data_IF_543380007623
#
_entry.id   IF_543380007623
#
_cell.length_a   1.000
_cell.length_b   1.000
_cell.length_c   1.000
_cell.angle_alpha   90.00
_cell.angle_beta   90.00
_cell.angle_gamma   90.00
#
_symmetry.space_group_name_H-M   'P 1'
#
loop_
_entity.id
_entity.type
_entity.pdbx_description
1 polymer ?
#
# COMPACT_ATOMS: atom_id res chain seq x y z
N UNK A 1 -12.71 0.11 -29.28
CA UNK A 1 -11.57 -0.79 -28.32
C UNK A 1 -10.63 -0.01 -27.98
N UNK A 2 -10.91 0.69 -26.58
CA UNK A 2 -9.99 1.57 -26.38
C UNK A 2 -8.87 0.59 -25.53
N UNK A 3 -7.45 0.92 -25.94
CA UNK A 3 -6.61 0.36 -25.16
C UNK A 3 -6.58 0.51 -23.76
N UNK A 4 -6.61 -0.24 -22.67
CA UNK A 4 -6.62 -0.25 -21.64
C UNK A 4 -5.31 0.28 -21.02
N UNK A 5 -5.04 1.57 -20.83
CA UNK A 5 -4.34 2.54 -20.05
C UNK A 5 -3.93 1.72 -19.16
N UNK A 6 -2.23 1.13 -19.05
CA UNK A 6 -1.72 0.33 -18.16
C UNK A 6 -1.98 1.10 -16.70
N UNK A 7 -2.82 1.36 -16.17
CA UNK A 7 -2.46 1.69 -14.34
C UNK A 7 -1.72 1.10 -13.65
N UNK A 8 -1.07 1.18 -13.04
CA UNK A 8 -0.16 1.37 -11.91
C UNK A 8 -0.70 0.63 -10.50
N UNK A 9 -1.15 0.23 -10.01
CA UNK A 9 -1.57 -0.18 -8.72
C UNK A 9 -0.59 -0.42 -8.15
N UNK A 10 0.06 0.63 -6.68
CA UNK A 10 0.91 -0.44 -5.51
C UNK A 10 0.14 0.38 -3.94
N UNK A 11 0.79 -0.56 -3.17
CA UNK A 11 -0.10 -0.45 -1.47
C UNK A 11 0.68 0.74 -1.12
N UNK A 12 -0.16 1.71 -0.81
CA UNK A 12 0.36 3.02 0.19
C UNK A 12 1.79 2.73 0.84
N UNK A 13 1.73 1.68 1.76
CA UNK A 13 2.65 0.64 3.07
C UNK A 13 3.10 2.17 3.78
N UNK A 14 2.34 2.51 4.15
CA UNK A 14 2.03 3.75 5.26
C UNK A 14 3.34 4.89 5.04
N UNK A 15 3.28 5.17 3.51
CA UNK A 15 3.39 6.41 3.17
C UNK A 15 2.07 7.30 3.52
N UNK A 16 2.37 8.89 3.23
CA UNK A 16 1.18 9.47 2.98
C UNK A 16 1.48 9.95 1.44
N UNK A 17 0.22 9.98 1.20
CA UNK A 17 -0.55 10.52 -0.43
C UNK A 17 -1.81 11.29 -0.42
N UNK A 18 -1.38 12.06 -1.33
CA UNK A 18 -2.77 13.03 -1.59
C UNK A 18 -2.95 12.74 -3.25
N UNK A 19 -4.16 13.21 -3.56
CA UNK A 19 -4.69 13.23 -5.14
C UNK A 19 -4.06 14.16 -5.25
N UNK A 20 -3.69 13.79 -6.99
CA UNK A 20 -2.90 14.54 -7.61
C UNK A 20 -1.27 14.59 -7.57
N UNK A 21 -0.49 14.22 -6.21
CA UNK A 21 0.57 13.83 -6.22
C UNK A 21 1.58 12.60 -7.47
N UNK A 22 2.66 13.47 -7.44
CA UNK A 22 3.69 12.78 -8.69
C UNK A 22 4.19 11.70 -8.04
N UNK A 23 4.54 10.50 -9.10
CA UNK A 23 4.87 9.29 -8.04
C UNK A 23 5.94 8.89 -8.98
N UNK A 24 7.37 8.42 -9.02
CA UNK A 24 8.64 8.10 -9.33
C UNK A 24 8.79 7.14 -9.43
N UNK A 25 8.26 6.14 -10.40
CA UNK A 25 7.82 4.67 -10.86
C UNK A 25 9.65 4.14 -10.59
N UNK A 26 11.09 4.61 -11.35
CA UNK A 26 11.89 3.97 -11.13
C UNK A 26 12.57 3.58 -9.93
N UNK A 27 12.22 5.15 -9.02
CA UNK A 27 12.80 5.11 -7.15
C UNK A 27 11.55 4.49 -6.67
N UNK A 28 10.48 4.24 -6.59
CA UNK A 28 9.34 3.99 -5.96
C UNK A 28 8.98 5.20 -5.00
N UNK A 29 8.71 6.28 -5.36
CA UNK A 29 9.09 7.52 -4.31
C UNK A 29 7.63 8.67 -4.65
N UNK A 30 7.21 9.08 -3.82
CA UNK A 30 6.23 10.23 -4.26
C UNK A 30 6.75 11.22 -3.85
N UNK A 31 6.38 12.52 -4.76
CA UNK A 31 7.32 13.58 -4.64
C UNK A 31 6.72 14.71 -4.19
N UNK A 32 7.04 15.54 -3.17
CA UNK A 32 6.23 15.84 -2.09
C UNK A 32 5.87 17.21 -2.50
N UNK A 33 5.43 18.24 -2.69
CA UNK A 33 5.36 19.60 -2.83
C UNK A 33 4.91 19.73 -4.64
N UNK A 34 4.91 19.16 -5.03
CA UNK A 34 4.48 18.63 -6.93
C UNK A 34 3.32 18.66 -7.11
N UNK A 35 1.98 18.74 -7.16
CA UNK A 35 1.42 18.45 -7.42
C UNK A 35 0.56 19.04 -9.17
N UNK A 36 -0.16 17.93 -9.85
CA UNK A 36 -0.76 18.81 -11.78
C UNK A 36 -1.79 19.36 -11.33
N UNK A 37 -2.25 19.36 -10.18
CA UNK A 37 -3.52 20.21 -10.25
C UNK A 37 -3.40 21.56 -9.07
N UNK A 38 -4.41 22.51 -9.03
CA UNK A 38 -4.42 23.28 -7.50
C UNK A 38 -5.45 22.57 -6.50
N UNK A 39 -4.88 22.17 -5.12
CA UNK A 39 -5.79 21.73 -4.63
C UNK A 39 -7.63 22.19 -4.58
N UNK A 40 -7.89 23.36 -4.73
CA UNK A 40 -9.23 23.94 -4.46
C UNK A 40 -10.12 23.68 -5.93
N UNK A 41 -9.35 23.25 -7.22
CA UNK A 41 -10.20 22.42 -8.38
C UNK A 41 -10.23 20.87 -7.94
N UNK A 42 -8.91 20.27 -7.56
CA UNK A 42 -9.29 18.77 -6.99
C UNK A 42 -9.92 18.51 -6.44
N UNK A 43 -10.38 19.46 -5.14
CA UNK A 43 -11.72 18.92 -4.40
C UNK A 43 -12.90 19.26 -5.08
N UNK A 44 -13.05 20.05 -6.26
CA UNK A 44 -14.27 20.24 -6.23
C UNK A 44 -14.98 19.02 -7.51
N UNK A 45 -14.09 18.18 -8.33
CA UNK A 45 -14.05 17.08 -8.54
C UNK A 45 -13.78 16.06 -7.95
N UNK A 46 -13.68 16.08 -6.91
CA UNK A 46 -13.50 15.02 -6.01
C UNK A 46 -14.46 13.86 -5.37
N UNK A 47 -15.08 13.20 -6.10
CA UNK A 47 -15.54 11.93 -5.52
C UNK A 47 -15.27 10.85 -4.67
N UNK A 48 -15.99 11.13 -3.23
CA UNK A 48 -15.54 10.36 -2.28
C UNK A 48 -16.89 8.98 -2.69
N UNK A 49 -16.43 8.03 -3.17
CA UNK A 49 -17.82 6.57 -3.06
C UNK A 49 -17.04 5.69 -1.55
N UNK A 50 -18.05 5.63 -0.50
CA UNK A 50 -17.78 4.70 0.44
C UNK A 50 -17.78 3.39 -0.08
N UNK A 51 -16.79 2.65 0.50
CA UNK A 51 -15.99 1.03 0.08
C UNK A 51 -16.00 -0.18 0.72
N UNK A 52 -16.63 0.07 1.98
CA UNK A 52 -16.74 -0.99 3.25
C UNK A 52 -16.36 -2.40 2.79
N UNK A 53 -14.95 -2.19 3.26
CA UNK A 53 -14.58 -4.32 3.03
C UNK A 53 -14.11 -4.62 4.11
N UNK A 54 -14.23 -5.79 4.57
CA UNK A 54 -13.43 -6.01 5.75
C UNK A 54 -12.88 -8.02 5.69
N UNK A 55 -11.48 -8.01 5.31
CA UNK A 55 -11.14 -9.29 5.49
C UNK A 55 -10.04 -9.81 6.30
N UNK A 56 -10.15 -11.17 6.87
CA UNK A 56 -8.92 -11.28 7.43
C UNK A 56 -8.02 -12.53 7.44
N UNK A 57 -6.64 -12.54 7.49
CA UNK A 57 -6.26 -13.99 7.44
C UNK A 57 -5.46 -14.30 8.49
N UNK A 58 -4.92 -15.75 8.45
CA UNK A 58 -4.50 -16.13 9.42
C UNK A 58 -2.97 -17.00 8.70
N UNK A 59 -1.70 -16.13 8.69
CA UNK A 59 -0.44 -16.30 8.43
C UNK A 59 0.12 -17.01 9.58
N UNK A 60 0.31 -18.84 9.35
CA UNK A 60 1.24 -19.50 10.06
C UNK A 60 3.10 -19.29 9.55
N UNK A 61 3.12 -18.70 8.82
CA UNK A 61 4.17 -18.41 8.17
C UNK A 61 5.32 -17.05 8.74
N UNK A 62 6.42 -17.10 8.44
CA UNK A 62 7.32 -15.92 8.95
C UNK A 62 8.18 -15.39 7.64
N UNK A 63 8.42 -15.97 6.79
CA UNK A 63 9.30 -15.87 5.68
C UNK A 63 8.93 -14.34 5.28
N UNK A 64 9.90 -13.24 4.43
CA UNK A 64 9.80 -12.31 3.96
C UNK A 64 8.89 -12.19 2.92
N UNK A 65 8.70 -13.68 2.21
CA UNK A 65 7.98 -13.08 1.38
C UNK A 65 6.42 -13.77 1.28
N UNK A 66 6.16 -14.75 2.65
CA UNK A 66 4.47 -14.84 2.85
C UNK A 66 4.17 -13.43 3.80
N UNK A 67 5.16 -12.33 3.91
CA UNK A 67 4.85 -11.03 4.58
C UNK A 67 4.42 -10.16 3.55
N UNK A 68 5.13 -10.17 2.45
CA UNK A 68 5.12 -9.42 1.05
C UNK A 68 4.07 -10.20 0.50
N UNK A 69 3.45 -10.98 0.03
CA UNK A 69 2.29 -11.32 -0.16
C UNK A 69 0.98 -11.06 0.43
N UNK A 70 1.14 -11.23 2.28
CA UNK A 70 0.22 -10.90 2.86
C UNK A 70 -0.07 -9.05 2.70
N UNK A 71 1.04 -8.09 2.47
CA UNK A 71 0.45 -7.15 1.73
C UNK A 71 0.61 -6.57 0.60
N UNK A 72 0.18 -7.32 -0.17
CA UNK A 72 0.15 -6.77 -1.23
C UNK A 72 1.29 -6.42 -2.40
N UNK A 73 2.38 -6.84 -1.91
CA UNK A 73 3.72 -6.14 -2.37
C UNK A 73 4.84 -6.43 -2.90
N UNK A 74 5.06 -5.82 -4.58
CA UNK A 74 5.29 -6.55 -5.38
C UNK A 74 6.85 -7.03 -5.23
N UNK A 75 7.75 -7.43 -5.44
CA UNK A 75 9.34 -7.39 -5.84
C UNK A 75 10.01 -6.06 -5.71
N UNK A 76 9.84 -5.21 -6.04
CA UNK A 76 10.32 -3.94 -6.42
C UNK A 76 10.34 -3.13 -5.65
N UNK A 77 9.22 -3.05 -5.12
CA UNK A 77 8.33 -2.11 -4.02
C UNK A 77 9.07 -2.73 -2.06
N UNK A 78 9.69 -3.90 -2.24
CA UNK A 78 10.16 -4.33 -1.12
C UNK A 78 11.35 -3.96 -0.01
N UNK A 79 11.90 -2.72 -1.16
CA UNK A 79 13.07 -2.03 -0.72
C UNK A 79 12.78 -0.67 0.42
N UNK A 80 11.30 0.13 -0.25
CA UNK A 80 11.35 1.44 -0.19
C UNK A 80 10.44 1.88 1.34
N UNK A 81 10.07 0.54 2.06
CA UNK A 81 8.91 0.72 2.89
C UNK A 81 9.30 1.45 4.59
N UNK A 82 9.33 2.84 4.88
CA UNK A 82 8.95 3.21 6.07
C UNK A 82 8.43 3.54 7.34
N UNK A 83 6.95 2.90 7.05
CA UNK A 83 5.97 3.40 8.61
C UNK A 83 4.44 2.33 8.72
N UNK A 84 3.93 2.34 9.59
CA UNK A 84 2.67 1.94 9.68
C UNK A 84 2.28 0.42 9.77
N UNK A 85 2.08 -0.74 8.75
CA UNK A 85 1.74 -2.00 9.18
C UNK A 85 2.78 -2.61 8.05
N UNK A 86 3.04 -1.83 7.20
CA UNK A 86 4.25 -2.64 6.68
C UNK A 86 5.54 -3.14 7.54
N UNK A 87 5.89 -2.55 8.66
CA UNK A 87 6.92 -2.79 9.87
C UNK A 87 6.63 -3.36 10.13
N UNK A 88 5.73 -4.23 9.80
CA UNK A 88 5.84 -6.07 9.45
C UNK A 88 6.77 -6.94 8.88
N UNK A 89 7.13 -6.25 7.77
CA UNK A 89 7.96 -6.93 7.10
C UNK A 89 9.63 -6.97 7.80
N UNK A 90 9.81 -6.05 8.26
CA UNK A 90 11.06 -6.24 9.63
C UNK A 90 10.75 -6.95 10.88
N UNK A 91 9.69 -6.78 11.29
CA UNK A 91 9.76 -8.45 11.85
C UNK A 91 10.40 -9.46 11.71
N UNK A 92 11.18 -10.43 12.51
CA UNK A 92 12.02 -11.34 11.90
C UNK A 92 11.70 -11.97 13.03
N UNK A 93 11.58 -13.48 12.99
CA UNK A 93 11.80 -14.29 13.88
C UNK A 93 13.64 -14.26 14.16
N UNK A 94 13.34 -13.84 15.53
CA UNK A 94 14.72 -14.23 16.22
C UNK A 94 15.61 -15.44 16.46
N UNK A 95 14.51 -16.84 16.52
CA UNK A 95 14.76 -18.42 16.52
C UNK A 95 14.16 -19.08 15.36
N UNK A 96 14.75 -19.93 15.57
CA UNK A 96 13.96 -20.85 14.87
C UNK A 96 13.32 -21.99 15.53
N UNK A 97 13.71 -21.83 16.98
CA UNK A 97 12.56 -22.79 17.98
C UNK A 97 11.45 -21.92 18.56
N UNK A 98 11.03 -20.53 17.83
CA UNK A 98 10.27 -19.75 18.19
C UNK A 98 8.32 -20.29 17.02
N UNK A 99 7.72 -21.26 17.09
CA UNK A 99 6.63 -20.88 16.94
C UNK A 99 5.45 -19.35 16.70
N UNK A 100 5.23 -18.99 15.49
CA UNK A 100 4.64 -17.69 16.01
C UNK A 100 3.55 -17.79 14.34
N UNK A 101 2.23 -17.21 14.88
CA UNK A 101 1.05 -16.84 14.02
C UNK A 101 0.82 -16.06 14.05
N UNK A 102 0.42 -15.09 12.75
CA UNK A 102 -0.12 -14.11 12.64
C UNK A 102 -1.36 -14.09 11.99
N UNK A 103 -2.06 -12.98 13.10
CA UNK A 103 -3.38 -12.30 12.41
C UNK A 103 -3.68 -11.14 11.75
N UNK A 104 -3.76 -11.33 10.55
CA UNK A 104 -3.92 -9.84 9.37
C UNK A 104 -5.35 -9.50 9.24
N UNK A 105 -5.88 -7.86 9.25
CA UNK A 105 -6.80 -7.52 9.24
C UNK A 105 -6.86 -6.41 8.30
N UNK A 106 -7.54 -6.88 7.02
CA UNK A 106 -7.50 -5.59 6.02
C UNK A 106 -8.91 -5.24 6.18
N UNK A 107 -8.59 -3.86 6.58
CA UNK A 107 -9.72 -3.10 6.08
C UNK A 107 -9.72 -1.80 5.19
N UNK A 108 -10.91 -1.85 4.48
CA UNK A 108 -10.95 -0.65 3.24
C UNK A 108 -12.56 0.02 3.42
N UNK A 109 -12.26 1.21 3.38
CA UNK A 109 -13.87 1.99 4.19
C UNK A 109 -14.24 2.90 2.93
N UNK A 110 -13.01 3.79 2.14
CA UNK A 110 -14.20 4.80 1.39
C UNK A 110 -12.49 4.14 0.16
N UNK A 111 -13.08 5.23 -0.85
CA UNK A 111 -11.87 5.28 -2.27
C UNK A 111 -12.68 6.55 -2.56
N UNK A 112 -11.44 7.41 -3.31
CA UNK A 112 -11.16 8.84 -3.66
C UNK A 112 -11.27 8.68 -5.21
N UNK A 113 -12.16 9.26 -6.26
CA UNK A 113 -11.42 9.18 -7.37
C UNK A 113 -11.51 10.95 -7.98
#
# INVERSE_FOLDING_TARGET
MALAEDAIETPALGRPFQLGMLYDCCKDTLIPGVTLWDYSSLQKDLTNKPQPKTESEIIASDTIDDKSSALDISASLKASFLGGSAKYLRDIKKSKQQARVTVQYKTTTSMNS
#
